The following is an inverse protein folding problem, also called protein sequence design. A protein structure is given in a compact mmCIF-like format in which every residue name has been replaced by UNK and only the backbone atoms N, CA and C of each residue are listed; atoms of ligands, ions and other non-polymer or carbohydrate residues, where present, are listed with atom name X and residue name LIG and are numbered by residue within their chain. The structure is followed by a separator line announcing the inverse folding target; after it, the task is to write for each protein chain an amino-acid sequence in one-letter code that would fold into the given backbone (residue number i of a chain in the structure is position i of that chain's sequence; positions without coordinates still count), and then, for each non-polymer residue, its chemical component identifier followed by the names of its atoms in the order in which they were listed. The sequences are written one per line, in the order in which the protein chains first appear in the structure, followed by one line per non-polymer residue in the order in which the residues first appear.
data_IF_120514196994
#
_entry.id   IF_120514196994
#
_cell.length_a   1.000
_cell.length_b   1.000
_cell.length_c   1.000
_cell.angle_alpha   90.00
_cell.angle_beta   90.00
_cell.angle_gamma   90.00
#
_symmetry.space_group_name_H-M   'P 1'
#
loop_
_entity.id
_entity.type
_entity.pdbx_description
1 polymer ?
#
# COMPACT_ATOMS: atom_id res chain seq x y z
N UNK A 1 -18.83 47.18 4.28
CA UNK A 1 -19.91 46.34 3.67
C UNK A 1 -19.16 45.14 3.93
N UNK A 2 -19.37 43.79 4.08
CA UNK A 2 -18.58 42.73 3.95
C UNK A 2 -19.04 42.18 2.73
N UNK A 3 -17.62 41.95 1.42
CA UNK A 3 -18.70 41.56 -0.01
C UNK A 3 -18.81 39.79 0.46
N UNK A 4 -20.51 39.67 0.63
CA UNK A 4 -20.34 38.00 0.70
C UNK A 4 -19.73 37.16 -0.67
N UNK A 5 -19.08 36.00 -0.18
CA UNK A 5 -18.59 35.56 -1.04
C UNK A 5 -19.51 34.49 -2.10
N UNK A 6 -19.45 34.41 -3.12
CA UNK A 6 -20.19 33.56 -3.63
C UNK A 6 -19.69 31.96 -3.33
N UNK A 7 -21.10 30.98 -3.17
CA UNK A 7 -20.99 29.45 -2.48
C UNK A 7 -19.90 28.85 -3.29
N UNK A 8 -19.32 28.82 -4.23
CA UNK A 8 -18.73 28.73 -5.19
C UNK A 8 -17.13 29.11 -4.72
N UNK A 9 -17.20 30.13 -4.49
CA UNK A 9 -15.24 30.37 -3.95
C UNK A 9 -15.08 30.20 -2.31
N UNK A 10 -16.31 30.28 -1.58
CA UNK A 10 -16.19 29.26 -0.16
C UNK A 10 -16.09 28.23 -0.44
N UNK A 11 -16.31 27.01 -1.27
CA UNK A 11 -16.49 25.91 -1.54
C UNK A 11 -15.29 25.38 -1.72
N UNK A 12 -14.30 26.42 -2.91
CA UNK A 12 -13.32 26.09 -3.25
C UNK A 12 -12.23 26.58 -2.13
N UNK A 13 -12.34 27.37 -1.14
CA UNK A 13 -11.56 27.65 -0.27
C UNK A 13 -11.55 26.37 0.98
N UNK A 14 -13.12 25.85 1.16
CA UNK A 14 -12.68 25.17 1.92
C UNK A 14 -12.39 23.35 2.00
N UNK A 15 -13.24 22.72 0.29
CA UNK A 15 -12.77 21.35 0.44
C UNK A 15 -11.17 21.26 0.10
N UNK A 16 -10.42 21.94 0.32
CA UNK A 16 -8.79 21.18 0.86
C UNK A 16 -8.86 20.48 2.26
N UNK A 17 -9.40 21.71 2.97
CA UNK A 17 -9.30 20.74 4.86
C UNK A 17 -10.43 20.00 4.11
N UNK A 18 -11.69 19.89 3.68
CA UNK A 18 -12.33 18.62 4.46
C UNK A 18 -11.66 17.25 3.45
N UNK A 19 -10.84 17.51 2.53
CA UNK A 19 -9.87 16.41 1.73
C UNK A 19 -8.96 16.05 2.91
N UNK A 20 -8.05 16.94 3.54
CA UNK A 20 -7.29 16.11 4.50
C UNK A 20 -8.18 15.58 5.55
N UNK A 21 -9.30 16.08 6.02
CA UNK A 21 -10.07 15.00 7.02
C UNK A 21 -10.28 13.65 6.38
N UNK A 22 -10.70 13.25 5.14
CA UNK A 22 -10.93 12.37 4.67
C UNK A 22 -9.37 11.80 4.28
N UNK A 23 -8.38 12.75 3.68
CA UNK A 23 -7.01 11.39 4.11
C UNK A 23 -6.81 11.07 5.52
N UNK A 24 -6.67 12.16 6.82
CA UNK A 24 -6.37 11.28 7.96
C UNK A 24 -7.40 10.14 8.22
N UNK A 25 -8.63 9.97 7.85
CA UNK A 25 -9.64 9.06 8.46
C UNK A 25 -8.85 8.00 7.36
N UNK A 26 -8.82 7.89 6.35
CA UNK A 26 -8.03 6.85 5.32
C UNK A 26 -6.86 6.51 6.16
N UNK A 27 -5.90 6.98 6.62
CA UNK A 27 -5.03 6.77 7.29
C UNK A 27 -5.10 6.11 8.51
N UNK A 28 -6.11 6.53 9.21
CA UNK A 28 -6.40 5.78 10.43
C UNK A 28 -6.18 4.16 9.95
N UNK A 29 -7.14 4.08 8.78
CA UNK A 29 -7.45 2.39 8.44
C UNK A 29 -5.66 2.24 7.71
N UNK A 30 -5.05 3.04 7.03
CA UNK A 30 -3.79 2.31 6.37
C UNK A 30 -2.74 2.14 7.35
N UNK A 31 -2.71 3.45 9.00
CA UNK A 31 -2.23 2.61 10.36
C UNK A 31 -2.58 1.63 11.01
N UNK A 32 -3.82 1.20 10.54
CA UNK A 32 -4.24 -0.26 11.37
C UNK A 32 -3.69 -1.48 11.09
N UNK A 33 -3.46 -2.24 11.43
CA UNK A 33 -3.59 -3.80 11.78
C UNK A 33 -4.25 -4.87 11.05
N UNK A 34 -4.11 -5.61 10.13
CA UNK A 34 -4.69 -6.30 9.34
C UNK A 34 -5.36 -7.61 10.40
N UNK A 35 -6.68 -7.26 10.75
CA UNK A 35 -7.60 -7.97 11.53
C UNK A 35 -7.83 -9.67 10.74
N UNK A 36 -7.57 -10.59 11.12
CA UNK A 36 -7.49 -11.89 10.13
C UNK A 36 -8.45 -12.53 10.85
N UNK A 37 -9.44 -13.47 9.63
CA UNK A 37 -10.42 -13.59 9.55
C UNK A 37 -10.24 -15.38 9.98
N UNK A 38 -10.77 -15.58 11.46
CA UNK A 38 -10.24 -16.66 11.62
C UNK A 38 -11.63 -17.89 11.76
N UNK A 39 -11.16 -19.33 12.06
CA UNK A 39 -12.17 -20.56 12.36
C UNK A 39 -12.21 -20.05 13.64
N UNK A 40 -13.07 -21.38 14.03
CA UNK A 40 -13.40 -21.56 15.19
C UNK A 40 -12.43 -22.05 16.33
N UNK A 41 -11.06 -22.78 15.70
CA UNK A 41 -9.78 -23.11 16.56
C UNK A 41 -8.59 -21.96 16.10
N UNK A 42 -9.50 -20.35 15.88
CA UNK A 42 -8.24 -19.43 15.77
C UNK A 42 -7.55 -19.57 14.74
N UNK A 43 -7.65 -20.49 13.70
CA UNK A 43 -6.85 -20.50 12.81
C UNK A 43 -7.16 -19.71 12.01
N UNK A 44 -5.84 -19.05 10.85
CA UNK A 44 -5.96 -17.64 9.69
C UNK A 44 -7.15 -18.62 8.17
N UNK A 45 -8.50 -17.81 8.18
CA UNK A 45 -8.92 -18.81 7.06
C UNK A 45 -8.37 -18.18 5.97
N UNK A 46 -7.55 -18.59 5.04
CA UNK A 46 -6.05 -18.02 4.04
C UNK A 46 -7.36 -17.59 2.72
N UNK A 47 -8.12 -18.41 2.54
CA UNK A 47 -8.84 -18.14 1.31
C UNK A 47 -10.20 -17.14 1.83
N UNK A 48 -10.22 -16.59 2.53
CA UNK A 48 -11.09 -14.92 2.60
C UNK A 48 -9.63 -13.57 2.62
N UNK A 49 -8.52 -14.24 2.27
CA UNK A 49 -7.73 -12.88 2.77
C UNK A 49 -7.82 -11.87 1.73
N UNK A 50 -7.93 -12.37 0.42
CA UNK A 50 -8.42 -12.07 -1.10
C UNK A 50 -9.16 -10.82 -0.59
N UNK A 51 -10.71 -10.83 0.19
CA UNK A 51 -11.20 -9.86 0.43
C UNK A 51 -10.63 -8.46 1.20
N UNK A 52 -9.70 -9.21 2.68
CA UNK A 52 -8.88 -7.89 2.83
C UNK A 52 -7.96 -7.40 2.09
N UNK A 53 -7.16 -7.87 0.93
CA UNK A 53 -6.51 -7.16 0.17
C UNK A 53 -6.82 -6.27 -0.59
N UNK A 54 -7.92 -6.96 -1.11
CA UNK A 54 -9.00 -5.81 -2.10
C UNK A 54 -8.99 -4.36 -1.23
N UNK A 55 -9.69 -4.58 0.03
CA UNK A 55 -10.59 -3.16 0.91
C UNK A 55 -9.19 -2.30 1.37
N UNK A 56 -7.90 -3.31 1.02
CA UNK A 56 -6.43 -2.60 1.34
C UNK A 56 -6.21 -1.42 0.43
N UNK A 57 -6.17 -2.50 -0.58
CA UNK A 57 -5.96 -1.86 -1.88
C UNK A 57 -6.98 -0.33 -2.83
N UNK A 58 -8.16 -0.31 -2.31
CA UNK A 58 -9.32 0.19 -2.20
C UNK A 58 -8.72 1.24 -1.50
N UNK A 59 -9.07 1.31 -0.09
CA UNK A 59 -7.87 2.30 1.01
C UNK A 59 -7.21 2.88 0.07
N UNK A 60 -6.09 2.55 -0.33
CA UNK A 60 -4.67 2.85 -0.73
C UNK A 60 -5.15 3.79 -1.90
N UNK A 61 -5.55 3.34 -2.94
CA UNK A 61 -5.83 4.30 -4.20
C UNK A 61 -6.79 5.61 -3.79
N UNK A 62 -7.61 5.12 -3.38
CA UNK A 62 -8.62 6.21 -2.59
C UNK A 62 -7.79 7.64 -2.00
N UNK A 63 -6.95 6.98 -1.20
CA UNK A 63 -5.86 7.25 -0.44
C UNK A 63 -5.69 8.62 -1.30
N UNK A 64 -4.33 7.61 -2.56
CA UNK A 64 -3.65 8.50 -3.19
C UNK A 64 -4.40 9.49 -4.41
N UNK A 65 -5.41 9.05 -4.52
CA UNK A 65 -6.73 10.05 -5.43
C UNK A 65 -6.95 11.52 -4.75
N UNK A 66 -7.19 11.39 -3.44
CA UNK A 66 -7.46 12.26 -2.01
C UNK A 66 -6.07 13.62 -2.30
N UNK A 67 -4.87 12.83 -2.15
CA UNK A 67 -3.73 13.31 -1.95
C UNK A 67 -3.10 14.17 -3.46
N UNK A 68 -3.52 13.43 -4.57
CA UNK A 68 -3.70 13.99 -5.40
C UNK A 68 -4.31 15.97 -5.98
N UNK A 69 -5.38 15.51 -5.76
CA UNK A 69 -6.56 15.89 -5.53
C UNK A 69 -5.60 17.65 -4.80
N UNK A 70 -4.94 17.95 -3.90
CA UNK A 70 -4.74 18.77 -3.33
C UNK A 70 -2.95 18.88 -3.45
N UNK A 71 -2.43 17.92 -4.21
CA UNK A 71 -1.14 17.83 -4.63
C UNK A 71 -0.35 18.02 -3.57
N UNK A 72 -0.56 16.85 -2.53
CA UNK A 72 0.17 16.61 -1.30
C UNK A 72 1.62 16.37 -1.62
N UNK A 73 1.87 15.87 -2.29
CA UNK A 73 3.49 15.12 -3.11
C UNK A 73 4.25 16.53 -3.31
N UNK A 74 3.47 17.72 -3.57
CA UNK A 74 4.23 18.82 -3.81
C UNK A 74 3.55 20.12 -2.97
N UNK A 75 4.03 19.13 -1.55
CA UNK A 75 3.32 20.27 -0.70
C UNK A 75 4.90 20.33 0.46
N UNK A 76 5.03 21.68 1.26
CA UNK A 76 6.35 21.63 2.10
C UNK A 76 5.82 21.28 3.34
N UNK A 77 4.59 20.40 3.56
CA UNK A 77 4.31 19.92 5.32
C UNK A 77 5.25 18.96 5.32
N UNK A 78 6.03 18.87 5.73
CA UNK A 78 7.05 17.26 6.00
C UNK A 78 6.27 16.54 7.28
N UNK A 79 5.57 17.35 8.05
CA UNK A 79 5.00 16.67 9.05
C UNK A 79 4.06 15.81 8.47
N UNK A 80 3.09 17.04 7.54
CA UNK A 80 1.82 15.93 7.02
C UNK A 80 2.32 14.45 6.42
N UNK A 81 3.22 14.79 5.53
CA UNK A 81 4.00 13.80 4.58
C UNK A 81 4.57 12.72 5.42
N UNK A 82 4.91 12.88 6.77
CA UNK A 82 5.74 11.81 7.80
C UNK A 82 4.41 11.24 8.01
N UNK A 83 3.15 11.63 8.62
CA UNK A 83 2.21 11.04 8.98
C UNK A 83 1.83 10.10 7.71
N UNK A 84 1.59 10.36 6.51
CA UNK A 84 1.23 9.86 5.31
C UNK A 84 2.14 8.58 5.24
N UNK A 85 3.43 8.37 5.17
CA UNK A 85 4.53 7.72 4.93
C UNK A 85 4.56 6.63 6.04
N UNK A 86 3.88 7.10 7.15
CA UNK A 86 4.22 6.52 8.41
C UNK A 86 2.63 5.54 8.37
N UNK A 87 1.32 5.62 8.13
CA UNK A 87 0.67 4.87 7.59
C UNK A 87 0.28 4.05 6.12
N UNK A 88 1.42 4.42 4.96
CA UNK A 88 2.03 3.64 3.96
C UNK A 88 2.93 2.77 4.81
N UNK A 89 4.04 2.90 5.34
CA UNK A 89 4.49 1.85 5.74
C UNK A 89 4.05 0.54 6.51
N UNK A 90 3.16 1.23 7.45
CA UNK A 90 2.09 0.10 8.21
C UNK A 90 1.47 -0.64 7.09
N UNK A 91 0.42 -0.21 6.39
CA UNK A 91 -0.46 -1.40 5.64
C UNK A 91 0.73 -2.28 4.61
N UNK A 92 1.95 -1.41 4.17
CA UNK A 92 3.61 -2.20 3.57
C UNK A 92 3.75 -3.34 4.31
N UNK A 93 4.02 -2.87 5.65
CA UNK A 93 4.48 -4.74 6.29
C UNK A 93 3.47 -5.35 6.63
N UNK A 94 1.74 -5.03 6.84
CA UNK A 94 0.73 -5.76 6.83
C UNK A 94 0.72 -6.84 5.66
N UNK A 95 1.03 -6.13 4.46
CA UNK A 95 0.46 -6.79 3.17
C UNK A 95 1.65 -7.93 3.32
N UNK A 96 3.03 -7.25 2.85
CA UNK A 96 4.06 -8.16 3.08
C UNK A 96 4.05 -9.56 3.61
N UNK A 97 3.65 -9.44 4.90
CA UNK A 97 3.00 -10.39 6.23
C UNK A 97 1.79 -11.18 4.90
N UNK A 98 1.36 -10.78 4.43
CA UNK A 98 -0.09 -11.48 3.46
C UNK A 98 0.65 -12.05 2.26
N UNK A 99 1.94 -11.73 1.96
CA UNK A 99 2.59 -12.12 0.29
C UNK A 99 3.37 -13.86 0.99
N UNK A 100 4.24 -13.38 1.96
CA UNK A 100 4.83 -14.35 2.32
C UNK A 100 4.64 -15.57 2.95
N UNK A 101 2.98 -15.40 4.02
CA UNK A 101 2.47 -16.18 4.37
C UNK A 101 2.55 -17.75 3.93
N UNK A 102 2.87 -18.70 4.62
CA UNK A 102 2.73 -20.55 4.21
C UNK A 102 1.26 -20.57 3.40
N UNK A 103 0.96 -21.63 2.45
CA UNK A 103 -0.46 -21.96 2.36
C UNK A 103 -0.48 -23.41 3.21
N UNK A 104 -1.75 -22.67 4.24
CA UNK A 104 -2.30 -24.19 4.64
C UNK A 104 -1.36 -24.55 6.21
N UNK A 105 -0.50 -23.58 6.00
CA UNK A 105 -0.02 -23.64 7.53
C UNK A 105 -0.54 -23.21 9.11
N UNK A 106 -0.75 -23.86 9.53
CA UNK A 106 -0.98 -23.58 11.31
C UNK A 106 -0.25 -22.13 11.65
N UNK A 107 -1.35 -20.89 11.36
CA UNK A 107 -0.42 -19.72 12.41
C UNK A 107 -0.26 -20.26 13.55
N UNK A 108 0.63 -20.83 14.63
CA UNK A 108 1.01 -20.35 16.35
C UNK A 108 1.67 -19.14 16.56
N UNK A 109 2.21 -17.93 15.58
CA UNK A 109 2.71 -17.12 15.54
C UNK A 109 1.76 -15.85 16.02
N UNK A 110 2.20 -15.54 17.36
CA UNK A 110 0.77 -14.38 18.04
C UNK A 110 1.71 -13.23 17.56
N UNK A 111 1.59 -12.58 16.66
CA UNK A 111 2.06 -11.48 15.63
C UNK A 111 1.55 -10.31 16.72
N UNK A 112 0.76 -10.42 17.50
CA UNK A 112 0.60 -8.98 18.95
C UNK A 112 1.95 -7.92 19.39
N UNK A 113 3.09 -8.99 19.06
CA UNK A 113 4.29 -8.14 19.87
C UNK A 113 5.15 -7.57 18.41
N UNK A 114 4.64 -7.50 17.88
CA UNK A 114 5.52 -6.46 16.37
C UNK A 114 5.38 -5.12 16.54
N UNK A 115 6.05 -4.33 17.52
CA UNK A 115 6.69 -3.39 17.86
C UNK A 115 8.39 -3.02 17.64
N UNK A 116 8.44 -1.85 16.20
CA UNK A 116 9.55 -1.69 15.49
C UNK A 116 10.27 -2.45 14.80
N UNK A 117 10.59 -1.74 13.36
CA UNK A 117 11.64 -1.93 12.82
C UNK A 117 13.16 -2.70 12.43
N UNK A 118 12.97 -3.62 13.25
CA UNK A 118 14.29 -4.62 13.15
C UNK A 118 13.69 -6.05 12.28
N UNK A 119 15.27 -5.66 11.40
CA UNK A 119 15.25 -7.13 10.11
C UNK A 119 14.54 -7.40 9.51
N UNK A 120 13.53 -7.54 8.39
CA UNK A 120 13.41 -8.03 7.67
C UNK A 120 13.69 -9.78 7.58
N UNK A 121 15.19 -9.81 7.64
CA UNK A 121 16.01 -11.26 7.33
C UNK A 121 15.41 -12.42 8.74
N UNK A 122 15.30 -11.69 9.72
CA UNK A 122 15.01 -13.34 10.78
C UNK A 122 13.36 -13.80 10.53
N UNK A 123 12.75 -12.80 9.99
CA UNK A 123 10.96 -13.03 10.09
C UNK A 123 10.50 -14.01 9.18
N UNK A 124 11.30 -14.90 8.04
CA UNK A 124 10.97 -14.83 6.59
C UNK A 124 10.61 -16.71 7.07
N UNK A 125 10.88 -17.33 8.58
CA UNK A 125 10.74 -18.61 8.81
C UNK A 125 9.28 -18.52 8.49
N UNK A 126 9.07 -19.31 7.55
CA UNK A 126 8.11 -19.85 6.78
C UNK A 126 7.39 -21.19 6.75
N UNK A 127 7.30 -21.65 8.34
CA UNK A 127 6.86 -22.85 8.59
C UNK A 127 5.99 -23.18 8.63
N UNK A 128 5.80 -24.95 8.44
CA UNK A 128 4.48 -25.53 7.33
C UNK A 128 3.65 -26.03 8.39
N UNK A 129 2.48 -26.52 7.53
CA UNK A 129 1.88 -27.81 7.94
C UNK A 129 0.77 -27.05 7.01
N UNK A 130 0.07 -29.01 6.08
CA UNK A 130 -0.64 -29.15 4.85
C UNK A 130 -1.95 -28.78 5.25
N UNK A 131 -2.56 -27.99 5.51
CA UNK A 131 -4.00 -28.03 5.35
C UNK A 131 -4.57 -28.33 3.74
N UNK A 132 -5.40 -29.50 3.65
CA UNK A 132 -6.16 -30.06 2.42
C UNK A 132 -6.35 -28.47 1.71
N UNK A 133 -6.55 -27.67 1.16
CA UNK A 133 -6.91 -26.71 0.75
C UNK A 133 -7.72 -27.34 -0.84
N UNK A 134 -9.06 -27.58 -0.70
CA UNK A 134 -9.63 -27.82 -1.60
C UNK A 134 -9.09 -26.75 -3.04
N UNK A 135 -8.92 -27.70 -4.15
CA UNK A 135 -8.46 -26.90 -5.50
C UNK A 135 -9.07 -25.42 -5.69
N UNK A 136 -10.45 -25.61 -5.78
CA UNK A 136 -11.36 -23.89 -5.62
C UNK A 136 -10.67 -22.63 -4.61
N UNK A 137 -10.11 -23.03 -3.08
CA UNK A 137 -9.66 -22.01 -2.81
C UNK A 137 -8.12 -21.82 -3.00
N UNK A 138 -7.10 -22.37 -3.60
CA UNK A 138 -6.13 -22.41 -4.11
C UNK A 138 -5.70 -20.97 -4.69
N UNK A 139 -6.97 -20.60 -6.11
CA UNK A 139 -7.68 -19.39 -6.72
C UNK A 139 -7.50 -18.06 -5.78
N UNK A 140 -8.52 -18.24 -4.84
CA UNK A 140 -8.71 -17.59 -3.61
C UNK A 140 -6.91 -16.63 -3.57
N UNK A 141 -6.52 -18.06 -2.39
CA UNK A 141 -5.03 -17.76 -2.03
C UNK A 141 -3.71 -17.12 -3.07
N UNK A 142 -3.99 -18.01 -4.17
CA UNK A 142 -3.11 -17.46 -5.14
C UNK A 142 -3.06 -15.90 -5.38
N UNK A 143 -4.72 -15.38 -5.55
CA UNK A 143 -5.00 -13.98 -6.12
C UNK A 143 -4.58 -12.81 -4.85
N UNK A 144 -5.02 -13.29 -3.66
CA UNK A 144 -4.74 -12.55 -2.64
C UNK A 144 -3.15 -12.38 -2.56
N UNK A 145 -2.43 -13.36 -2.64
CA UNK A 145 -0.58 -12.99 -2.24
C UNK A 145 -0.12 -12.36 -3.60
N UNK A 146 -0.90 -12.50 -5.03
CA UNK A 146 -0.03 -11.78 -5.99
C UNK A 146 -0.71 -10.22 -5.69
N UNK A 147 -2.36 -10.10 -5.45
CA UNK A 147 -2.40 -9.22 -5.10
C UNK A 147 -1.72 -7.90 -3.76
N UNK A 148 -1.69 -8.64 -2.57
CA UNK A 148 -0.69 -8.03 -1.72
C UNK A 148 0.88 -7.63 -2.37
N UNK A 149 1.29 -8.61 -2.98
CA UNK A 149 2.92 -7.97 -3.11
C UNK A 149 2.55 -6.81 -3.94
N UNK A 150 1.45 -6.97 -5.41
CA UNK A 150 1.45 -5.41 -6.41
C UNK A 150 0.85 -4.56 -5.54
N UNK A 151 0.12 -4.34 -4.58
CA UNK A 151 -0.06 -3.36 -3.70
C UNK A 151 0.89 -2.23 -2.81
N UNK A 152 1.94 -3.31 -2.04
CA UNK A 152 3.07 -3.22 -1.68
C UNK A 152 3.83 -2.35 -2.12
N UNK A 153 4.39 -3.49 -3.46
CA UNK A 153 4.86 -2.26 -4.67
C UNK A 153 4.88 -1.02 -4.71
N UNK A 154 3.27 -0.20 -5.00
CA UNK A 154 2.69 0.42 -5.10
C UNK A 154 3.00 1.41 -4.08
N UNK A 155 3.02 1.18 -3.00
CA UNK A 155 3.42 1.59 -2.20
C UNK A 155 4.75 2.09 -1.36
N UNK A 156 5.62 1.08 -1.81
CA UNK A 156 6.74 1.58 -2.34
C UNK A 156 7.22 2.63 -3.26
N UNK A 157 6.43 2.90 -4.10
CA UNK A 157 6.89 3.81 -5.54
C UNK A 157 6.00 4.93 -4.52
N UNK A 158 4.94 4.78 -4.14
CA UNK A 158 4.66 6.54 -3.72
C UNK A 158 5.23 6.48 -2.08
N UNK A 159 5.71 6.31 -1.20
CA UNK A 159 6.75 6.60 -0.32
C UNK A 159 7.89 6.98 -0.64
N UNK A 160 8.52 6.33 -2.31
CA UNK A 160 9.51 7.01 -2.45
C UNK A 160 8.99 8.33 -3.18
N UNK A 161 8.04 8.46 -3.86
CA UNK A 161 7.77 9.91 -4.28
C UNK A 161 7.76 11.07 -3.31
N UNK A 162 7.18 10.57 -2.52
CA UNK A 162 6.56 11.67 -0.67
C UNK A 162 8.39 11.84 0.02
N UNK A 163 9.95 10.94 0.07
CA UNK A 163 10.42 11.23 0.50
C UNK A 163 11.33 11.72 -0.26
N UNK A 164 11.65 11.80 -1.49
CA UNK A 164 12.52 12.38 -2.74
C UNK A 164 12.20 11.98 -4.29
N UNK A 165 11.41 13.19 -4.02
CA UNK A 165 10.78 13.62 -5.47
C UNK A 165 11.61 13.80 -6.58
N UNK A 166 12.53 14.45 -6.17
CA UNK A 166 13.00 14.92 -7.59
C UNK A 166 14.46 13.33 -7.80
N UNK A 167 14.75 13.15 -7.29
CA UNK A 167 15.77 11.28 -7.73
C UNK A 167 14.47 10.79 -8.16
N UNK A 168 13.19 10.23 -7.87
CA UNK A 168 11.50 9.33 -8.57
C UNK A 168 12.19 10.24 -9.69
N UNK A 169 12.08 11.61 -10.38
CA UNK A 169 12.10 12.02 -11.09
C UNK A 169 13.22 12.20 -12.18
N UNK A 170 14.29 11.91 -11.46
CA UNK A 170 15.27 11.65 -12.70
C UNK A 170 15.51 10.55 -13.30
N UNK A 171 15.01 9.34 -12.17
CA UNK A 171 15.28 8.06 -12.41
C UNK A 171 13.80 7.80 -13.62
N UNK A 172 12.74 8.49 -13.72
CA UNK A 172 11.86 8.27 -14.40
C UNK A 172 12.75 8.99 -16.10
N UNK A 173 13.32 9.88 -15.77
CA UNK A 173 13.77 10.38 -17.20
C UNK A 173 15.10 9.44 -17.74
N UNK A 174 15.64 8.94 -16.69
CA UNK A 174 16.40 8.11 -17.32
C UNK A 174 16.28 6.39 -17.53
N UNK A 175 15.21 6.19 -17.03
CA UNK A 175 14.58 4.46 -17.52
C UNK A 175 13.84 5.18 -18.75
N UNK A 176 13.30 6.56 -19.50
CA UNK A 176 12.84 7.14 -20.62
C UNK A 176 14.11 6.81 -21.65
N UNK A 177 15.10 7.31 -21.08
CA UNK A 177 16.42 7.40 -22.15
C UNK A 177 16.38 6.20 -22.72
N UNK A 178 16.65 4.95 -21.68
CA UNK A 178 17.25 3.69 -21.94
C UNK A 178 16.10 2.63 -22.88
N UNK A 179 15.05 3.03 -22.36
CA UNK A 179 13.63 3.04 -23.12
C UNK A 179 13.87 3.00 -24.97
N UNK A 180 14.88 4.33 -25.00
CA UNK A 180 15.08 4.81 -26.67
C UNK A 180 16.19 4.29 -27.25
N UNK A 181 16.83 2.95 -26.86
CA UNK A 181 17.69 2.64 -27.94
C UNK A 181 16.70 1.26 -28.66
N UNK A 182 16.02 1.73 -30.01
CA UNK A 182 16.22 0.43 -30.97
C UNK A 182 16.82 1.41 -32.21
N UNK A 183 17.81 1.65 -32.42
CA UNK A 183 18.67 1.56 -33.87
C UNK A 183 20.47 1.76 -34.19
N UNK A 184 20.97 0.98 -33.49
CA UNK A 184 22.25 0.33 -34.05
C UNK A 184 22.72 -0.46 -33.99
N UNK A 185 22.12 -1.47 -34.58
CA UNK A 185 22.52 -2.67 -34.64
C UNK A 185 21.17 -3.64 -35.79
N UNK A 186 21.03 -2.49 -36.76
CA UNK A 186 20.11 -2.48 -37.56
C UNK A 186 20.75 -2.50 -39.16
N UNK A 187 22.06 -2.35 -39.20
CA UNK A 187 22.86 -2.76 -40.64
C UNK A 187 23.88 -3.32 -40.34
N UNK A 188 24.12 -4.65 -40.50
CA UNK A 188 25.07 -5.68 -41.02
C UNK A 188 24.44 -6.52 -41.68
N UNK A 189 24.54 -6.48 -42.53
CA UNK A 189 23.67 -7.61 -44.03
C UNK A 189 24.88 -6.79 -45.48
#
# INVERSE_FOLDING_TARGET
MAKRQSFTEQAKSEMPSFIKKAIDDLLDVMDSNIVYPKNKNGQVLENKLLTIVKAREDVYNELCGLMDLISIDQSSDSKYKSKIIKGLKTTWHELTRITCRSIGGESSVDFTNYTQYDDPEEDLECYGSRQLTSDDNLSSIAKSKGLSARVATKIIERIELLEDKESVQRQKIENKKIGGIPERFAKVR
#
